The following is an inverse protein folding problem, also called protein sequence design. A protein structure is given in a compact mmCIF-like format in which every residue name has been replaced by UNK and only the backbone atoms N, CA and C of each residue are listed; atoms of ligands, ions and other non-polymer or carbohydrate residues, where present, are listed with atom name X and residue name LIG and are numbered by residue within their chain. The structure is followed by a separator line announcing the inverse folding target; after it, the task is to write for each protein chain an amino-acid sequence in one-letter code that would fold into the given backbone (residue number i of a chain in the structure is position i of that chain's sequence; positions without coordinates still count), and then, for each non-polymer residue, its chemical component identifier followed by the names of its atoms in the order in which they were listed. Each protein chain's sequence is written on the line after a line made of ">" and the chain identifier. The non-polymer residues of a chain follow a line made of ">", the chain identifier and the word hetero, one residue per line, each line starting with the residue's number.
data_IF_668293450671
#
_entry.id   IF_668293450671
#
_cell.length_a   1.000
_cell.length_b   1.000
_cell.length_c   1.000
_cell.angle_alpha   90.00
_cell.angle_beta   90.00
_cell.angle_gamma   90.00
#
_symmetry.space_group_name_H-M   'P 1'
#
loop_
_entity.id
_entity.type
_entity.pdbx_description
1 polymer ?
#
# COMPACT_ATOMS: atom_id res chain seq x y z
N UNK A 1 -24.54 -2.69 10.43
CA UNK A 1 -24.39 -2.82 12.06
C UNK A 1 -25.87 -1.55 13.01
N UNK A 2 -25.33 -0.36 12.59
CA UNK A 2 -26.14 0.93 13.01
C UNK A 2 -27.83 1.09 12.41
N UNK A 3 -28.04 0.23 11.36
CA UNK A 3 -29.27 -0.14 10.86
C UNK A 3 -30.20 -1.61 12.04
N UNK A 4 -29.42 -1.97 12.76
CA UNK A 4 -30.08 -3.02 13.77
C UNK A 4 -29.30 -4.69 12.67
N UNK A 5 -28.78 -4.83 11.74
CA UNK A 5 -28.03 -6.07 11.53
C UNK A 5 -26.64 -6.33 11.32
N UNK A 6 -26.21 -7.08 12.12
CA UNK A 6 -25.29 -7.57 12.73
C UNK A 6 -25.24 -8.56 13.57
N UNK A 7 -24.32 -8.99 14.66
CA UNK A 7 -23.72 -9.71 15.32
C UNK A 7 -25.06 -9.04 16.89
N UNK A 8 -25.85 -10.31 17.13
CA UNK A 8 -26.58 -10.04 18.33
C UNK A 8 -26.10 -9.24 19.47
N UNK A 9 -24.87 -9.49 20.10
CA UNK A 9 -24.24 -9.40 21.11
C UNK A 9 -23.81 -8.05 21.18
N UNK A 10 -23.14 -7.66 19.60
CA UNK A 10 -22.46 -6.55 19.51
C UNK A 10 -23.63 -5.77 19.22
N UNK A 11 -24.69 -5.83 18.70
CA UNK A 11 -26.09 -4.72 18.95
C UNK A 11 -26.34 -4.46 20.67
N UNK A 12 -26.49 -5.27 20.83
CA UNK A 12 -27.05 -5.82 22.64
C UNK A 12 -26.04 -4.65 22.91
N UNK A 13 -25.15 -4.98 23.06
CA UNK A 13 -24.05 -4.08 23.93
C UNK A 13 -24.22 -2.48 23.57
N UNK A 14 -24.09 -2.00 22.44
CA UNK A 14 -24.31 -1.19 21.92
C UNK A 14 -25.92 -0.36 21.94
N UNK A 15 -26.40 -1.03 22.83
CA UNK A 15 -28.12 -0.55 23.15
C UNK A 15 -28.90 -0.23 21.48
N UNK A 16 -28.49 -1.10 20.53
CA UNK A 16 -29.02 -0.99 18.93
C UNK A 16 -30.12 -1.69 19.01
N UNK A 17 -31.03 -1.77 18.31
CA UNK A 17 -32.58 -2.01 18.40
C UNK A 17 -31.93 -3.15 16.98
N UNK A 18 -31.85 -4.61 17.36
CA UNK A 18 -31.75 -5.64 16.47
C UNK A 18 -32.79 -5.82 15.11
N UNK A 19 -32.79 -5.93 14.06
CA UNK A 19 -33.47 -6.00 12.96
C UNK A 19 -32.82 -7.62 12.45
N UNK A 20 -31.79 -8.25 12.92
CA UNK A 20 -31.49 -9.24 12.26
C UNK A 20 -30.04 -9.52 12.77
N UNK A 21 -30.18 -11.25 13.48
CA UNK A 21 -28.14 -11.88 13.78
C UNK A 21 -27.91 -11.84 13.01
N UNK A 22 -26.82 -11.52 12.39
CA UNK A 22 -26.14 -12.01 11.03
C UNK A 22 -24.34 -11.54 11.46
N UNK A 23 -23.67 -12.29 10.89
CA UNK A 23 -21.98 -11.89 11.00
C UNK A 23 -21.72 -11.13 10.39
N UNK A 24 -22.39 -10.05 10.24
CA UNK A 24 -21.68 -8.60 9.61
C UNK A 24 -20.41 -8.51 10.21
N UNK A 25 -19.56 -8.26 9.01
CA UNK A 25 -18.16 -7.35 9.68
C UNK A 25 -17.20 -8.59 9.90
N UNK A 26 -17.49 -10.06 9.60
CA UNK A 26 -16.56 -11.05 10.50
C UNK A 26 -15.75 -11.63 9.71
N UNK A 27 -15.76 -11.69 7.76
CA UNK A 27 -14.74 -11.83 7.05
C UNK A 27 -13.91 -10.93 6.13
N UNK A 28 -13.80 -9.75 7.77
CA UNK A 28 -12.33 -9.05 6.63
C UNK A 28 -11.43 -9.22 5.93
N UNK A 29 -11.14 -9.30 4.55
CA UNK A 29 -9.81 -9.39 3.94
C UNK A 29 -9.16 -8.22 3.57
N UNK A 30 -7.66 -8.34 4.07
CA UNK A 30 -6.89 -7.12 3.70
C UNK A 30 -5.42 -8.00 3.06
N UNK A 31 -4.95 -7.16 1.96
CA UNK A 31 -3.59 -7.39 1.54
C UNK A 31 -2.18 -7.27 2.13
N UNK A 32 -1.98 -7.87 3.32
CA UNK A 32 -0.77 -6.52 4.11
C UNK A 32 0.45 -6.77 3.10
N UNK A 33 0.91 -5.81 3.11
CA UNK A 33 2.17 -5.42 2.18
C UNK A 33 3.35 -4.83 3.48
N UNK A 34 4.67 -5.85 2.88
CA UNK A 34 5.75 -5.31 3.67
C UNK A 34 6.61 -4.41 2.39
N UNK A 35 7.08 -3.31 3.15
CA UNK A 35 8.14 -2.66 2.96
C UNK A 35 9.31 -2.83 4.00
N UNK A 36 10.34 -2.09 2.96
CA UNK A 36 11.78 -2.14 3.59
C UNK A 36 12.58 -2.55 2.37
N UNK A 37 12.44 -3.23 1.42
CA UNK A 37 13.20 -3.55 0.49
C UNK A 37 13.74 -2.47 -0.54
N UNK A 38 14.93 -1.48 -0.14
CA UNK A 38 15.04 -0.42 -1.12
C UNK A 38 16.51 -0.75 -1.26
N UNK A 39 16.81 -0.31 -3.03
CA UNK A 39 18.15 -0.22 -3.64
C UNK A 39 18.73 1.28 -4.08
N UNK A 40 19.58 1.41 -3.68
CA UNK A 40 20.28 2.67 -4.91
C UNK A 40 20.48 2.39 -6.09
N UNK A 41 20.23 3.18 -6.59
CA UNK A 41 20.80 2.92 -8.25
C UNK A 41 20.76 4.70 -8.84
N UNK A 42 22.13 4.13 -9.62
CA UNK A 42 22.76 5.39 -10.65
C UNK A 42 21.93 5.75 -11.62
N UNK A 43 20.12 4.82 -11.82
CA UNK A 43 19.53 5.51 -12.86
C UNK A 43 18.76 6.85 -12.26
N UNK A 44 18.25 7.60 -13.53
CA UNK A 44 17.50 9.05 -13.56
C UNK A 44 16.08 8.27 -13.21
N UNK A 45 15.70 9.29 -12.45
CA UNK A 45 14.21 9.02 -12.72
C UNK A 45 13.26 10.21 -12.67
N UNK A 46 11.91 10.47 -13.45
CA UNK A 46 11.39 11.88 -14.02
C UNK A 46 11.54 12.76 -12.30
N UNK A 47 11.23 13.87 -12.68
CA UNK A 47 11.40 14.41 -11.90
C UNK A 47 10.19 14.26 -10.73
N UNK A 48 10.27 14.46 -9.32
CA UNK A 48 8.92 14.08 -8.39
C UNK A 48 8.07 15.18 -8.61
N UNK A 49 8.67 16.31 -8.31
CA UNK A 49 7.45 17.34 -8.77
C UNK A 49 7.47 17.89 -10.52
N UNK A 50 6.09 18.00 -10.51
CA UNK A 50 5.78 17.98 -12.08
C UNK A 50 5.90 19.68 -12.37
N UNK A 51 7.08 19.78 -13.34
CA UNK A 51 7.81 21.02 -13.57
C UNK A 51 6.44 21.81 -14.41
N UNK A 52 6.39 23.08 -15.03
CA UNK A 52 5.80 23.89 -15.83
C UNK A 52 5.30 23.24 -17.36
N UNK A 53 6.77 22.58 -17.98
CA UNK A 53 6.77 21.83 -18.91
C UNK A 53 5.90 20.45 -18.76
N UNK A 54 6.07 19.40 -17.61
CA UNK A 54 5.47 18.15 -17.48
C UNK A 54 4.08 18.63 -17.40
N UNK A 55 3.60 19.81 -17.21
CA UNK A 55 1.92 19.93 -16.52
C UNK A 55 1.54 20.74 -17.63
N UNK A 56 2.48 21.60 -18.77
CA UNK A 56 1.94 21.91 -20.27
C UNK A 56 1.70 20.09 -20.69
N UNK A 57 2.77 19.26 -21.14
CA UNK A 57 2.05 18.36 -21.97
C UNK A 57 1.23 17.60 -21.73
N UNK A 58 1.04 17.47 -20.26
CA UNK A 58 -0.47 16.36 -19.71
C UNK A 58 -1.78 17.39 -20.05
N UNK A 59 -1.53 18.55 -19.85
CA UNK A 59 -2.98 19.28 -20.33
C UNK A 59 -3.27 19.37 -21.65
N UNK A 60 -2.22 19.77 -22.55
CA UNK A 60 -2.19 20.37 -23.74
C UNK A 60 -2.11 18.88 -24.63
N UNK A 61 -1.43 18.14 -24.55
CA UNK A 61 -1.03 17.19 -25.11
C UNK A 61 -1.54 15.99 -24.83
N UNK A 62 -2.07 15.62 -23.54
CA UNK A 62 -2.37 13.85 -23.09
C UNK A 62 -0.75 13.17 -22.72
N UNK A 63 0.37 14.19 -22.87
CA UNK A 63 1.91 13.13 -23.30
C UNK A 63 2.30 13.44 -21.64
N UNK A 64 3.53 12.83 -21.17
CA UNK A 64 4.46 13.32 -20.51
C UNK A 64 4.49 12.55 -19.30
N UNK A 65 5.56 13.09 -18.15
CA UNK A 65 5.64 12.02 -17.22
C UNK A 65 4.42 11.73 -16.19
N UNK A 66 3.29 12.57 -16.59
CA UNK A 66 2.30 12.83 -15.49
C UNK A 66 0.91 11.52 -15.84
N UNK A 67 1.33 10.96 -17.29
CA UNK A 67 0.53 10.31 -17.51
C UNK A 67 0.59 8.62 -17.33
N UNK A 68 1.84 8.92 -16.75
CA UNK A 68 2.37 7.19 -16.31
C UNK A 68 2.09 6.86 -14.67
N UNK A 69 2.29 5.46 -14.53
CA UNK A 69 1.95 5.17 -13.14
C UNK A 69 3.31 4.82 -12.66
N UNK A 70 3.82 5.66 -11.32
CA UNK A 70 5.02 5.32 -10.40
C UNK A 70 5.03 3.69 -9.88
N UNK A 71 4.17 2.96 -10.04
CA UNK A 71 3.84 1.97 -9.66
C UNK A 71 4.04 0.85 -11.25
N UNK A 72 4.76 -0.19 -10.17
CA UNK A 72 4.55 -1.56 -11.37
C UNK A 72 4.52 -2.74 -10.78
N UNK A 73 3.91 -3.64 -12.04
CA UNK A 73 3.72 -4.80 -10.85
C UNK A 73 4.08 -6.20 -11.52
N UNK A 74 4.77 -6.86 -10.56
CA UNK A 74 4.77 -8.26 -10.72
C UNK A 74 4.43 -9.52 -9.77
N UNK A 75 3.15 -10.64 -10.56
CA UNK A 75 2.81 -11.68 -9.68
C UNK A 75 3.98 -12.82 -9.76
N UNK A 76 3.68 -13.93 -8.47
CA UNK A 76 4.57 -15.21 -8.10
C UNK A 76 4.02 -16.19 -7.61
N UNK A 77 4.41 -17.05 -7.54
CA UNK A 77 3.69 -17.77 -7.11
C UNK A 77 4.60 -18.83 -6.53
N UNK A 78 5.10 -18.48 -5.14
CA UNK A 78 5.96 -19.35 -4.04
C UNK A 78 5.80 -20.60 -3.86
N UNK A 79 7.01 -21.18 -3.43
CA UNK A 79 6.92 -22.53 -2.95
C UNK A 79 6.07 -23.36 -1.96
N UNK A 80 5.33 -21.88 -1.29
CA UNK A 80 4.70 -22.05 0.10
C UNK A 80 3.75 -22.90 -0.54
N UNK A 81 3.25 -22.28 -1.32
CA UNK A 81 1.90 -22.49 -2.07
C UNK A 81 1.48 -24.14 -2.96
N UNK A 82 0.43 -25.20 -2.40
CA UNK A 82 0.45 -26.35 -2.88
C UNK A 82 -0.33 -26.07 -4.38
N UNK A 83 -1.10 -24.83 -4.33
CA UNK A 83 -2.33 -24.88 -5.19
C UNK A 83 -1.26 -23.97 -6.52
N UNK A 84 -1.36 -24.31 -7.59
CA UNK A 84 -0.65 -23.82 -9.14
C UNK A 84 -1.30 -22.95 -10.08
N UNK A 85 -2.64 -22.60 -9.24
CA UNK A 85 -3.47 -21.91 -10.49
C UNK A 85 -3.39 -20.38 -10.29
N UNK A 86 -3.08 -19.82 -9.28
CA UNK A 86 -3.27 -18.61 -9.03
C UNK A 86 -1.68 -18.12 -8.04
N UNK A 87 -1.28 -16.84 -8.27
CA UNK A 87 -0.47 -16.72 -7.16
C UNK A 87 -0.48 -16.04 -5.78
N UNK A 88 0.22 -16.67 -5.18
CA UNK A 88 0.40 -15.47 -4.40
C UNK A 88 0.76 -14.80 -3.26
N UNK A 89 1.86 -13.70 -3.81
CA UNK A 89 2.63 -13.28 -3.92
C UNK A 89 2.73 -12.39 -5.10
N UNK A 90 2.28 -10.53 -4.82
CA UNK A 90 2.49 -9.48 -5.56
C UNK A 90 3.76 -8.68 -5.38
N UNK A 91 4.47 -8.51 -5.94
CA UNK A 91 5.65 -7.36 -6.22
C UNK A 91 5.17 -6.22 -6.46
N UNK A 92 5.45 -4.94 -6.13
CA UNK A 92 5.13 -3.98 -6.53
C UNK A 92 6.41 -3.38 -6.50
N UNK A 93 6.73 -2.32 -7.86
CA UNK A 93 8.09 -1.97 -8.31
C UNK A 93 7.57 -0.01 -7.95
N UNK A 94 8.08 0.68 -7.33
CA UNK A 94 7.97 2.03 -6.98
C UNK A 94 9.44 2.48 -7.35
N UNK A 95 9.43 3.67 -8.40
CA UNK A 95 10.76 4.89 -8.40
C UNK A 95 10.70 5.61 -7.15
N UNK A 96 10.69 5.02 -6.15
CA UNK A 96 10.46 5.50 -4.64
C UNK A 96 11.31 5.39 -3.48
N UNK A 97 11.64 5.69 -1.95
CA UNK A 97 11.44 4.90 -1.21
C UNK A 97 11.21 6.20 0.13
N UNK A 98 11.03 6.02 1.34
CA UNK A 98 10.72 6.49 2.58
C UNK A 98 12.11 7.48 2.64
N UNK A 99 13.30 7.45 1.92
CA UNK A 99 14.31 8.12 2.05
C UNK A 99 14.10 9.35 1.50
N UNK A 100 13.11 9.66 -0.32
CA UNK A 100 12.76 10.22 -0.85
C UNK A 100 12.33 12.02 -0.07
N UNK A 101 11.74 11.86 0.79
CA UNK A 101 11.97 13.04 2.15
C UNK A 101 11.44 12.93 3.20
N UNK A 102 10.95 14.07 4.59
CA UNK A 102 10.80 12.99 5.43
C UNK A 102 9.29 12.90 5.20
N UNK A 103 8.76 13.59 4.76
CA UNK A 103 6.90 13.33 4.06
C UNK A 103 6.84 11.95 4.55
N UNK A 104 8.23 11.39 2.99
CA UNK A 104 7.31 10.18 2.61
C UNK A 104 7.79 9.15 3.46
N UNK A 105 8.42 9.60 4.49
CA UNK A 105 9.15 8.54 5.81
C UNK A 105 8.00 8.41 6.22
N UNK A 106 7.40 9.30 6.87
CA UNK A 106 5.76 9.87 7.98
C UNK A 106 4.90 8.98 7.21
N UNK A 107 4.19 8.82 5.56
CA UNK A 107 3.23 8.40 4.96
C UNK A 107 3.34 7.07 4.62
N UNK A 108 4.82 6.33 5.20
CA UNK A 108 4.96 4.70 5.25
C UNK A 108 4.93 4.47 6.68
N UNK A 109 4.41 5.16 7.67
CA UNK A 109 4.12 4.89 8.86
C UNK A 109 6.01 4.58 9.69
N UNK A 110 6.98 5.35 8.88
CA UNK A 110 8.15 4.96 10.15
C UNK A 110 8.34 5.94 10.83
N UNK A 111 9.25 6.03 11.94
CA UNK A 111 9.03 6.16 13.13
C UNK A 111 10.67 7.80 12.98
N UNK A 112 10.48 8.74 13.49
CA UNK A 112 11.01 9.75 13.02
C UNK A 112 12.64 9.35 13.58
N UNK A 113 13.08 9.05 14.34
CA UNK A 113 14.70 8.50 14.61
C UNK A 113 15.03 7.27 14.21
N UNK A 114 14.36 6.23 13.14
CA UNK A 114 14.27 5.47 12.10
C UNK A 114 14.60 6.28 10.92
N UNK A 115 13.80 7.13 10.55
CA UNK A 115 13.89 7.81 9.36
C UNK A 115 15.52 8.54 9.54
N UNK A 116 15.40 9.33 11.18
CA UNK A 116 17.15 10.55 10.55
C UNK A 116 18.21 9.53 11.02
N UNK A 117 18.22 8.00 11.76
CA UNK A 117 19.31 7.43 11.44
C UNK A 117 19.23 6.44 9.81
N UNK A 118 18.29 6.08 9.74
CA UNK A 118 18.59 4.94 8.38
C UNK A 118 18.29 5.59 7.52
N UNK A 119 17.43 6.81 6.88
CA UNK A 119 17.00 7.03 5.50
C UNK A 119 17.47 8.17 5.48
N UNK A 120 17.21 9.14 6.60
CA UNK A 120 18.38 10.56 6.22
C UNK A 120 19.50 10.65 5.29
N UNK A 121 20.64 9.97 5.40
CA UNK A 121 21.66 9.44 4.89
C UNK A 121 21.87 9.85 2.99
N UNK A 122 20.58 8.70 2.88
CA UNK A 122 20.55 8.91 1.40
C UNK A 122 19.39 9.78 0.82
N UNK A 123 18.90 10.79 1.20
CA UNK A 123 17.78 11.62 0.60
C UNK A 123 18.16 12.21 -0.75
N UNK A 124 19.38 12.53 -0.81
CA UNK A 124 19.79 12.89 -2.33
C UNK A 124 20.34 11.70 -3.24
N UNK A 125 19.82 10.66 -3.16
CA UNK A 125 20.20 9.92 -3.98
C UNK A 125 19.46 9.01 -4.84
N UNK A 126 19.45 8.57 -5.94
CA UNK A 126 17.99 7.89 -6.82
C UNK A 126 18.04 6.65 -5.88
N UNK A 127 17.02 5.69 -6.27
CA UNK A 127 16.27 4.68 -5.34
C UNK A 127 15.02 4.48 -5.97
N UNK A 128 15.04 3.10 -5.90
CA UNK A 128 13.84 2.35 -6.12
C UNK A 128 13.35 1.49 -4.95
N UNK A 129 12.28 1.12 -4.69
CA UNK A 129 11.94 0.26 -3.92
C UNK A 129 11.28 -1.21 -4.69
N UNK A 130 10.79 -2.34 -3.89
CA UNK A 130 10.13 -3.17 -4.06
C UNK A 130 9.34 -3.42 -2.59
N UNK A 131 8.30 -3.48 -3.36
CA UNK A 131 7.46 -4.09 -1.89
C UNK A 131 6.42 -4.97 -2.12
N UNK A 132 6.07 -6.05 -1.30
CA UNK A 132 5.74 -7.45 -1.26
C UNK A 132 4.93 -7.24 -0.67
N UNK A 133 3.43 -8.06 -1.26
CA UNK A 133 2.13 -8.22 -0.69
C UNK A 133 2.07 -9.55 -0.98
N UNK A 134 1.03 -9.86 0.33
CA UNK A 134 0.56 -11.22 0.24
C UNK A 134 -0.66 -11.27 -0.21
N UNK A 135 -0.70 -11.61 -0.82
CA UNK A 135 -2.57 -12.09 -2.01
C UNK A 135 -3.42 -12.99 -1.45
N UNK A 136 -3.08 -13.60 -0.73
CA UNK A 136 -3.78 -15.06 -0.15
C UNK A 136 -3.32 -15.10 1.22
N UNK A 137 -3.73 -13.99 2.03
CA UNK A 137 -3.81 -14.31 3.49
C UNK A 137 -4.62 -15.35 4.29
N UNK A 138 -4.27 -16.08 5.12
CA UNK A 138 -5.01 -16.79 5.62
C UNK A 138 -5.60 -16.08 7.03
N UNK A 139 -5.11 -15.06 7.36
CA UNK A 139 -5.14 -14.18 8.63
C UNK A 139 -6.38 -13.57 7.89
N UNK A 140 -7.87 -13.50 8.85
CA UNK A 140 -9.44 -13.26 8.95
C UNK A 140 -9.17 -11.74 10.16
N UNK A 141 -9.40 -10.61 9.51
CA UNK A 141 -10.25 -9.51 10.50
C UNK A 141 -11.52 -9.55 11.00
N UNK A 142 -11.82 -8.04 11.90
CA UNK A 142 -13.32 -8.60 12.19
C UNK A 142 -13.13 -6.45 11.97
N UNK A 143 -14.77 -6.41 11.26
CA UNK A 143 -15.17 -4.59 11.27
C UNK A 143 -16.21 -4.59 12.52
N UNK A 144 -16.62 -4.04 13.37
CA UNK A 144 -17.53 -3.56 14.19
C UNK A 144 -17.38 -2.25 14.77
N UNK A 145 -18.71 -1.64 15.06
CA UNK A 145 -19.02 -0.63 15.58
C UNK A 145 -18.02 -0.14 16.41
#
# INVERSE_FOLDING_TARGET
>A
MLSGIGPKKHLQDLNIEMIADLPVGDNLHDHPRVYGVHFLTNATFDKKNPDLESLSEYFVKGTGPLTRSEYSTTLFQSSFVNQTDWPDIQMGFMQSSPAANRGSGKATGIRDDIWDQFYKPYTNRSQFSVSVILLRPKSRGTLRL
#
